data_IF_535968829685
#
_entry.id   IF_535968829685
#
_cell.length_a   1.000
_cell.length_b   1.000
_cell.length_c   1.000
_cell.angle_alpha   90.00
_cell.angle_beta   90.00
_cell.angle_gamma   90.00
#
_symmetry.space_group_name_H-M   'P 1'
#
loop_
_entity.id
_entity.type
_entity.pdbx_description
1 polymer ?
#
# COMPACT_ATOMS: atom_id res chain seq x y z
N UNK A 1 5.33 29.64 -29.71
CA UNK A 1 4.83 28.28 -29.67
C UNK A 1 6.00 27.12 -29.58
N UNK A 2 6.91 26.43 -30.45
CA UNK A 2 8.44 26.00 -30.26
C UNK A 2 9.47 27.07 -29.58
N UNK A 3 9.61 28.14 -29.87
CA UNK A 3 10.63 29.16 -28.35
C UNK A 3 10.42 28.64 -26.98
N UNK A 4 9.11 28.96 -27.13
CA UNK A 4 8.82 28.99 -25.32
C UNK A 4 8.98 27.71 -24.68
N UNK A 5 8.73 26.37 -24.85
CA UNK A 5 9.11 25.48 -25.07
C UNK A 5 10.64 25.22 -24.21
N UNK A 6 11.28 25.52 -25.72
CA UNK A 6 12.98 25.46 -25.66
C UNK A 6 13.50 26.45 -24.10
N UNK A 7 12.42 27.56 -24.04
CA UNK A 7 13.15 28.15 -23.06
C UNK A 7 12.58 28.05 -21.35
N UNK A 8 11.65 27.47 -21.42
CA UNK A 8 11.17 26.63 -20.39
C UNK A 8 11.68 25.41 -19.96
N UNK A 9 12.52 24.71 -20.96
CA UNK A 9 13.37 23.50 -20.56
C UNK A 9 14.83 24.31 -20.74
N UNK A 10 15.30 25.30 -20.91
CA UNK A 10 16.48 25.83 -20.74
C UNK A 10 16.65 26.39 -18.62
N UNK A 11 15.17 26.94 -18.60
CA UNK A 11 14.90 27.47 -17.01
C UNK A 11 14.41 26.26 -16.29
N UNK A 12 14.87 25.23 -16.32
CA UNK A 12 14.56 24.33 -15.48
C UNK A 12 16.23 23.91 -15.05
N UNK A 13 17.04 24.88 -15.29
CA UNK A 13 18.54 24.98 -15.24
C UNK A 13 18.87 26.25 -14.09
N UNK A 14 17.83 27.21 -14.10
CA UNK A 14 17.88 28.43 -13.53
C UNK A 14 18.61 27.92 -12.22
N UNK A 15 19.25 29.13 -12.03
CA UNK A 15 20.02 29.81 -10.46
C UNK A 15 18.98 29.39 -9.35
N UNK A 16 18.03 30.32 -9.79
CA UNK A 16 16.65 31.32 -8.71
C UNK A 16 15.67 29.53 -8.94
N UNK A 17 15.52 28.68 -7.55
CA UNK A 17 14.79 27.70 -7.33
C UNK A 17 13.25 28.23 -7.93
N UNK A 18 13.22 29.51 -7.61
CA UNK A 18 11.43 29.72 -7.79
C UNK A 18 11.15 29.65 -9.60
N UNK A 19 12.26 30.23 -10.29
CA UNK A 19 12.27 30.22 -11.83
C UNK A 19 11.73 28.39 -12.01
N UNK A 20 13.39 27.75 -11.62
CA UNK A 20 12.60 26.00 -11.87
C UNK A 20 11.19 25.57 -11.68
N UNK A 21 10.72 26.26 -10.92
CA UNK A 21 9.56 25.51 -10.18
C UNK A 21 8.33 26.05 -11.08
N UNK A 22 8.42 27.61 -11.67
CA UNK A 22 7.45 28.11 -12.56
C UNK A 22 7.49 27.12 -13.45
N UNK A 23 8.99 26.95 -14.50
CA UNK A 23 8.81 26.41 -15.45
C UNK A 23 8.39 24.99 -15.84
N UNK A 24 8.90 24.39 -14.60
CA UNK A 24 7.88 22.69 -14.12
C UNK A 24 6.36 23.11 -14.50
N UNK A 25 6.08 23.74 -13.52
CA UNK A 25 4.31 23.99 -13.86
C UNK A 25 3.75 24.35 -15.52
N UNK A 26 4.75 25.19 -15.64
CA UNK A 26 4.27 25.65 -17.13
C UNK A 26 4.81 24.42 -18.05
N UNK A 27 5.31 23.98 -18.17
CA UNK A 27 5.22 22.98 -18.72
C UNK A 27 4.86 21.50 -19.00
N UNK A 28 3.65 21.62 -17.88
CA UNK A 28 2.45 20.57 -17.66
C UNK A 28 1.57 20.95 -19.19
N UNK A 29 1.15 22.26 -18.98
CA UNK A 29 0.39 23.22 -19.84
C UNK A 29 0.74 22.54 -21.17
N UNK A 30 2.15 22.40 -21.40
CA UNK A 30 2.42 21.94 -22.94
C UNK A 30 2.38 20.68 -22.87
N UNK A 31 2.35 19.63 -21.85
CA UNK A 31 2.76 18.01 -21.86
C UNK A 31 2.47 17.21 -23.18
N UNK A 32 1.16 17.57 -24.05
CA UNK A 32 1.20 16.74 -25.58
C UNK A 32 1.46 17.42 -26.51
N UNK A 33 2.27 18.81 -26.33
CA UNK A 33 3.14 19.55 -27.37
C UNK A 33 4.51 19.22 -27.47
N UNK A 34 5.05 18.52 -26.71
CA UNK A 34 6.61 17.91 -26.58
C UNK A 34 6.86 17.34 -27.73
N UNK A 35 7.80 17.64 -28.39
CA UNK A 35 8.92 16.31 -29.29
C UNK A 35 9.55 15.71 -28.52
N UNK A 36 9.24 14.12 -28.76
CA UNK A 36 10.28 13.39 -28.24
C UNK A 36 11.81 13.41 -27.43
N UNK A 37 12.26 14.51 -28.30
CA UNK A 37 13.83 14.83 -27.78
C UNK A 37 13.60 16.18 -26.60
N UNK A 38 12.56 17.02 -26.42
CA UNK A 38 12.30 17.82 -25.26
C UNK A 38 11.52 17.01 -24.37
N UNK A 39 10.68 16.03 -24.58
CA UNK A 39 10.04 14.92 -23.04
C UNK A 39 11.35 14.58 -22.65
N UNK A 40 12.20 14.07 -23.52
CA UNK A 40 13.93 13.23 -22.99
C UNK A 40 14.37 14.17 -22.13
N UNK A 41 14.29 15.27 -22.95
CA UNK A 41 14.86 16.84 -21.56
C UNK A 41 14.73 16.68 -20.42
N UNK A 42 13.08 17.33 -20.22
CA UNK A 42 12.33 17.63 -19.40
C UNK A 42 12.39 16.57 -18.27
N UNK A 43 12.47 15.02 -18.83
CA UNK A 43 12.41 13.82 -18.13
C UNK A 43 14.12 13.76 -17.34
N UNK A 44 15.07 14.04 -18.13
CA UNK A 44 16.24 13.95 -17.34
C UNK A 44 16.47 15.33 -16.32
N UNK A 45 15.89 16.52 -16.64
CA UNK A 45 16.34 17.21 -15.58
C UNK A 45 15.16 17.53 -14.62
N UNK A 46 13.90 16.69 -14.69
CA UNK A 46 12.95 16.84 -13.89
C UNK A 46 13.57 15.46 -12.56
N UNK A 47 14.54 14.59 -13.35
CA UNK A 47 15.11 13.56 -12.29
C UNK A 47 15.96 14.32 -11.52
N UNK A 48 16.71 14.81 -12.00
CA UNK A 48 17.78 15.58 -10.96
C UNK A 48 16.93 16.82 -9.61
N UNK A 49 15.76 17.56 -10.53
CA UNK A 49 15.34 18.11 -9.39
C UNK A 49 14.62 18.04 -8.32
N UNK A 50 14.35 16.48 -8.21
CA UNK A 50 14.33 15.68 -6.92
C UNK A 50 14.85 15.85 -6.28
N UNK A 51 16.19 16.47 -5.95
CA UNK A 51 17.26 16.53 -4.89
C UNK A 51 17.51 18.11 -4.70
N UNK A 52 16.57 18.96 -5.24
CA UNK A 52 16.31 20.34 -5.31
C UNK A 52 16.37 21.26 -4.17
N UNK A 53 17.39 22.18 -3.43
CA UNK A 53 17.30 22.82 -2.66
C UNK A 53 15.59 23.74 -2.51
N UNK A 54 15.11 23.97 -3.31
CA UNK A 54 13.94 25.04 -3.21
C UNK A 54 12.62 23.55 -3.04
N UNK A 55 11.81 24.08 -2.03
CA UNK A 55 11.47 22.73 -1.78
C UNK A 55 10.12 22.48 -2.44
N UNK A 56 9.47 23.81 -3.50
CA UNK A 56 8.71 23.41 -4.62
C UNK A 56 8.84 22.83 -5.49
N UNK A 57 10.29 23.01 -6.22
CA UNK A 57 11.29 22.45 -6.93
C UNK A 57 10.93 21.01 -7.00
N UNK A 58 11.32 20.82 -5.68
CA UNK A 58 11.24 19.05 -5.45
C UNK A 58 10.52 18.65 -5.48
N UNK A 59 9.19 19.40 -5.17
CA UNK A 59 8.08 18.69 -5.00
C UNK A 59 7.36 18.88 -6.12
N UNK A 60 7.64 19.10 -6.91
CA UNK A 60 7.27 19.23 -8.80
C UNK A 60 7.78 18.54 -9.20
N UNK A 61 9.02 18.39 -9.44
CA UNK A 61 9.53 17.03 -10.10
C UNK A 61 9.48 16.08 -9.62
N UNK A 62 9.37 15.31 -8.28
CA UNK A 62 9.04 14.78 -7.74
C UNK A 62 7.67 13.97 -8.23
N UNK A 63 6.55 14.82 -8.29
CA UNK A 63 5.46 14.83 -9.00
C UNK A 63 5.52 13.80 -10.45
N UNK A 64 6.71 15.06 -11.52
CA UNK A 64 6.69 14.93 -13.00
C UNK A 64 7.18 13.78 -13.22
N UNK A 65 8.56 13.17 -12.13
CA UNK A 65 9.08 11.69 -12.20
C UNK A 65 7.56 11.16 -12.04
N UNK A 66 7.00 11.01 -11.14
CA UNK A 66 5.99 9.57 -10.73
C UNK A 66 5.16 9.57 -12.24
N UNK A 67 4.70 10.60 -12.62
CA UNK A 67 3.98 10.64 -13.82
C UNK A 67 4.30 9.81 -15.16
N UNK A 68 6.07 10.32 -14.85
CA UNK A 68 5.85 9.78 -16.13
C UNK A 68 6.17 8.14 -15.84
N UNK A 69 6.67 7.45 -14.83
CA UNK A 69 7.02 6.35 -14.30
C UNK A 69 5.45 5.86 -13.92
N UNK A 70 4.54 6.45 -13.58
CA UNK A 70 2.86 5.72 -13.99
C UNK A 70 2.73 5.74 -15.59
N UNK A 71 3.09 6.45 -16.85
CA UNK A 71 2.46 6.43 -17.84
C UNK A 71 3.42 4.92 -18.38
N UNK A 72 4.28 4.91 -18.33
CA UNK A 72 4.96 3.64 -18.84
C UNK A 72 4.40 2.08 -17.97
N UNK A 73 4.32 2.37 -17.30
CA UNK A 73 3.61 1.49 -16.22
C UNK A 73 2.13 1.36 -16.81
N UNK A 74 1.05 2.27 -17.20
CA UNK A 74 -0.22 1.78 -17.28
C UNK A 74 0.25 1.12 -19.27
N UNK A 75 1.18 1.97 -20.27
CA UNK A 75 1.24 1.19 -21.49
C UNK A 75 1.72 0.15 -20.97
N UNK A 76 2.87 -0.66 -20.06
CA UNK A 76 3.19 -2.06 -19.94
C UNK A 76 1.77 -2.74 -19.65
N UNK A 77 1.06 -2.15 -18.89
CA UNK A 77 -0.07 -3.05 -18.70
C UNK A 77 -0.89 -3.59 -19.54
N UNK A 78 -1.26 -2.40 -20.73
CA UNK A 78 -1.95 -2.30 -21.65
C UNK A 78 -1.69 -3.40 -22.49
N UNK A 79 0.62 -3.19 -22.84
CA UNK A 79 1.25 -4.42 -23.92
C UNK A 79 0.62 -5.94 -23.03
N UNK A 80 0.98 -5.74 -21.76
CA UNK A 80 0.99 -7.16 -21.20
C UNK A 80 -0.75 -7.63 -21.76
N UNK A 81 -1.52 -6.94 -21.47
CA UNK A 81 -2.80 -7.48 -21.90
C UNK A 81 -3.62 -7.93 -23.48
N UNK A 82 -2.17 -7.14 -24.33
CA UNK A 82 -2.29 -7.76 -25.57
C UNK A 82 -1.44 -8.80 -25.94
N UNK A 83 -0.63 -9.74 -24.39
CA UNK A 83 0.42 -10.53 -25.19
C UNK A 83 1.77 -10.27 -25.58
N UNK A 84 2.06 -8.62 -25.65
CA UNK A 84 2.69 -7.93 -26.15
C UNK A 84 4.37 -8.41 -24.64
N UNK A 85 4.88 -8.99 -24.23
CA UNK A 85 5.09 -9.52 -22.90
C UNK A 85 6.60 -8.89 -22.99
N UNK A 86 7.08 -9.16 -24.21
CA UNK A 86 9.00 -8.50 -23.83
C UNK A 86 8.85 -7.12 -23.99
N UNK A 87 7.71 -6.20 -24.51
CA UNK A 87 7.85 -4.56 -24.71
C UNK A 87 7.00 -4.78 -23.19
N UNK A 88 5.77 -5.06 -22.94
CA UNK A 88 5.65 -4.56 -21.37
C UNK A 88 7.17 -4.89 -20.29
N UNK A 89 7.68 -5.86 -20.59
CA UNK A 89 9.05 -5.60 -19.57
C UNK A 89 10.00 -4.77 -20.01
N UNK A 90 10.20 -4.37 -21.32
CA UNK A 90 11.11 -3.05 -21.14
C UNK A 90 10.74 -1.94 -20.81
N UNK A 91 9.33 -2.15 -20.37
CA UNK A 91 8.66 -0.34 -20.13
C UNK A 91 8.79 -0.33 -18.66
N UNK A 92 8.58 -1.74 -18.13
CA UNK A 92 8.85 -1.75 -17.01
C UNK A 92 10.12 -1.60 -16.66
N UNK A 93 11.30 -2.11 -16.93
CA UNK A 93 12.37 -1.70 -16.70
C UNK A 93 12.91 -0.65 -17.19
N UNK A 94 12.58 0.35 -18.19
CA UNK A 94 12.32 1.57 -18.36
C UNK A 94 12.31 2.48 -17.03
N UNK A 95 11.04 2.55 -16.65
CA UNK A 95 10.34 3.08 -15.25
C UNK A 95 11.06 3.00 -14.16
N UNK A 96 11.88 1.78 -14.26
CA UNK A 96 12.79 1.16 -12.54
C UNK A 96 14.31 1.79 -13.29
N UNK A 97 14.69 1.77 -14.72
CA UNK A 97 15.95 2.37 -14.86
C UNK A 97 15.82 4.18 -14.33
N UNK A 98 14.95 4.72 -14.76
CA UNK A 98 14.26 5.86 -14.30
C UNK A 98 14.38 6.26 -12.50
N UNK A 99 13.34 5.56 -12.21
CA UNK A 99 12.96 5.46 -10.30
C UNK A 99 13.04 4.60 -9.77
N UNK A 100 14.62 3.78 -9.31
CA UNK A 100 14.93 2.77 -8.76
C UNK A 100 13.92 2.14 -7.77
N UNK A 101 13.85 3.22 -7.33
CA UNK A 101 12.79 3.46 -5.60
C UNK A 101 11.53 3.41 -5.62
N UNK A 102 10.78 3.59 -7.14
CA UNK A 102 9.40 3.72 -7.37
C UNK A 102 8.48 2.59 -6.70
N UNK A 103 8.11 2.33 -5.98
CA UNK A 103 7.37 1.35 -5.09
C UNK A 103 6.39 0.77 -6.21
N UNK A 104 5.56 1.81 -6.84
CA UNK A 104 4.77 1.59 -7.74
C UNK A 104 5.38 0.39 -8.92
N UNK A 105 6.46 1.15 -9.47
CA UNK A 105 6.96 0.55 -10.97
C UNK A 105 7.24 -0.96 -10.03
N UNK A 106 8.10 -1.32 -8.76
CA UNK A 106 8.21 -2.64 -8.60
C UNK A 106 7.23 -3.08 -7.87
N UNK A 107 6.39 -3.13 -7.75
CA UNK A 107 5.23 -3.62 -7.81
C UNK A 107 4.41 -4.53 -8.81
N UNK A 108 4.41 -3.43 -9.78
CA UNK A 108 3.38 -3.82 -10.91
C UNK A 108 4.82 -4.68 -11.91
N UNK A 109 6.03 -4.42 -11.99
CA UNK A 109 6.91 -5.73 -12.46
C UNK A 109 6.55 -6.91 -11.74
N UNK A 110 6.51 -6.51 -10.37
CA UNK A 110 6.33 -8.11 -9.50
C UNK A 110 5.16 -8.59 -9.86
N UNK A 111 3.84 -8.02 -9.80
CA UNK A 111 2.91 -8.62 -10.33
C UNK A 111 3.36 -9.43 -12.27
N UNK A 112 3.43 -8.52 -12.90
CA UNK A 112 4.13 -8.94 -14.44
C UNK A 112 4.24 -10.30 -14.35
N UNK A 113 5.54 -10.57 -13.45
CA UNK A 113 6.17 -11.56 -13.18
C UNK A 113 5.39 -12.77 -12.87
N UNK A 114 4.50 -12.40 -11.85
CA UNK A 114 3.56 -14.09 -11.08
C UNK A 114 2.44 -14.00 -11.94
N UNK A 115 2.02 -12.76 -12.46
CA UNK A 115 0.85 -13.36 -13.82
C UNK A 115 1.33 -13.90 -14.97
N UNK A 116 2.64 -13.67 -15.80
CA UNK A 116 3.41 -14.91 -16.38
C UNK A 116 4.42 -16.02 -16.28
N UNK A 117 3.84 -16.52 -14.70
CA UNK A 117 4.63 -18.09 -14.30
C UNK A 117 6.22 -17.48 -13.72
N UNK A 118 6.80 -16.62 -14.01
CA UNK A 118 7.98 -16.22 -13.14
C UNK A 118 8.00 -16.03 -11.29
N UNK A 119 7.28 -16.84 -10.88
CA UNK A 119 6.93 -16.50 -9.31
C UNK A 119 7.84 -16.29 -8.50
N UNK A 120 9.38 -16.77 -8.86
CA UNK A 120 10.66 -16.88 -8.16
C UNK A 120 10.78 -15.33 -8.02
N UNK A 121 11.07 -15.08 -9.54
CA UNK A 121 11.26 -13.55 -9.62
C UNK A 121 10.16 -12.08 -9.04
N UNK A 122 9.23 -12.91 -9.39
CA UNK A 122 7.83 -11.49 -9.06
C UNK A 122 7.98 -11.42 -6.73
N UNK A 123 8.55 -12.74 -6.71
CA UNK A 123 8.29 -12.87 -4.62
C UNK A 123 9.42 -11.98 -4.75
N UNK A 124 10.53 -12.42 -4.78
CA UNK A 124 12.02 -11.70 -4.49
C UNK A 124 11.56 -10.19 -5.00
N UNK A 125 11.04 -9.26 -5.75
CA UNK A 125 10.82 -8.09 -5.97
C UNK A 125 10.03 -7.70 -5.12
N UNK A 126 8.86 -7.94 -4.76
CA UNK A 126 7.87 -8.02 -3.73
C UNK A 126 8.47 -8.22 -2.30
N UNK A 127 9.10 -8.86 -2.36
CA UNK A 127 10.20 -9.42 -0.82
C UNK A 127 11.34 -8.08 -0.68
N UNK A 128 11.95 -7.79 -1.18
CA UNK A 128 12.92 -6.62 -1.29
C UNK A 128 12.60 -5.19 -0.68
N UNK A 129 11.04 -5.00 -1.54
CA UNK A 129 10.50 -3.80 -1.24
C UNK A 129 9.45 -3.88 0.08
N UNK A 130 9.32 -5.06 0.85
CA UNK A 130 8.83 -5.05 1.86
C UNK A 130 7.63 -5.52 1.33
N UNK A 131 6.73 -5.58 0.50
CA UNK A 131 5.24 -5.59 -0.14
C UNK A 131 4.67 -7.44 -0.23
N UNK A 132 5.64 -7.93 0.69
CA UNK A 132 5.26 -9.55 0.64
C UNK A 132 5.93 -9.95 2.13
N UNK A 133 5.41 -10.69 2.75
CA UNK A 133 5.07 -10.98 4.17
C UNK A 133 4.59 -12.20 4.54
N UNK A 134 6.15 -13.23 4.11
CA UNK A 134 6.17 -14.80 4.85
C UNK A 134 5.55 -15.14 5.97
N UNK A 135 4.06 -15.47 5.59
CA UNK A 135 3.44 -15.90 7.29
C UNK A 135 3.91 -17.46 7.54
N UNK A 136 4.21 -17.28 8.29
CA UNK A 136 4.64 -19.07 9.57
C UNK A 136 3.44 -19.69 9.65
N UNK A 137 3.77 -20.74 9.89
CA UNK A 137 2.64 -22.01 10.88
C UNK A 137 2.60 -21.91 12.03
N UNK A 138 2.44 -21.34 13.25
CA UNK A 138 2.68 -20.92 14.52
C UNK A 138 2.50 -22.64 15.10
N UNK A 139 3.54 -22.49 16.02
CA UNK A 139 3.63 -23.64 16.85
C UNK A 139 2.74 -23.68 17.89
N UNK A 140 1.94 -23.14 17.94
CA UNK A 140 0.87 -23.00 19.17
C UNK A 140 0.07 -21.55 18.95
N UNK A 141 -1.04 -22.05 19.58
CA UNK A 141 -2.27 -20.80 19.19
C UNK A 141 -1.87 -19.91 20.25
N UNK A 142 -1.78 -18.51 19.95
CA UNK A 142 -1.89 -17.53 21.21
C UNK A 142 -3.56 -17.05 21.95
N UNK A 143 -3.67 -17.13 23.20
CA UNK A 143 -4.19 -16.72 23.83
C UNK A 143 -5.13 -15.23 23.20
N UNK A 144 -6.67 -15.32 23.11
CA UNK A 144 -7.24 -13.86 22.41
C UNK A 144 -7.98 -13.08 23.46
N UNK A 145 -7.25 -12.30 24.54
CA UNK A 145 -7.19 -11.73 25.45
C UNK A 145 -6.90 -10.25 25.55
N UNK A 146 -6.11 -9.72 24.02
CA UNK A 146 -6.21 -8.51 23.54
C UNK A 146 -4.55 -8.35 24.24
N UNK A 147 -3.77 -9.36 24.75
CA UNK A 147 -2.31 -8.67 25.07
C UNK A 147 -1.32 -9.64 24.37
N UNK A 148 -0.52 -8.49 23.95
CA UNK A 148 0.13 -9.18 22.75
C UNK A 148 1.68 -10.19 23.67
N UNK A 149 1.64 -10.63 24.88
CA UNK A 149 2.51 -11.25 25.60
C UNK A 149 2.98 -12.60 25.24
N UNK A 150 2.18 -13.21 24.64
CA UNK A 150 2.68 -14.64 24.59
C UNK A 150 3.35 -14.95 23.38
N UNK A 151 4.46 -15.80 24.21
CA UNK A 151 5.68 -16.07 23.23
C UNK A 151 5.67 -16.25 22.08
N UNK A 152 4.66 -16.68 21.43
CA UNK A 152 4.06 -17.16 20.13
C UNK A 152 4.31 -16.67 19.20
N UNK A 153 4.03 -15.13 19.55
CA UNK A 153 4.11 -13.53 18.47
C UNK A 153 5.50 -13.12 18.24
N UNK A 154 6.37 -13.98 18.93
CA UNK A 154 8.02 -13.35 18.21
C UNK A 154 7.66 -14.41 17.22
N UNK A 155 7.11 -15.93 17.13
CA UNK A 155 7.51 -16.44 15.84
C UNK A 155 6.40 -16.33 14.78
N UNK A 156 5.67 -15.00 15.25
CA UNK A 156 4.96 -14.52 13.84
C UNK A 156 5.54 -13.59 12.90
N UNK A 157 5.46 -14.01 11.76
CA UNK A 157 5.59 -12.85 10.84
C UNK A 157 5.33 -11.26 11.32
N UNK A 158 5.86 -10.38 11.13
CA UNK A 158 5.65 -9.20 11.68
C UNK A 158 6.07 -7.70 9.95
N UNK A 159 5.12 -7.03 10.72
CA UNK A 159 5.03 -5.14 10.00
C UNK A 159 4.98 -4.64 10.39
N UNK A 160 5.67 -3.51 10.61
CA UNK A 160 5.96 -2.17 11.65
C UNK A 160 6.57 -0.91 10.76
N UNK A 161 6.16 -0.81 9.51
CA UNK A 161 6.53 0.23 8.31
C UNK A 161 5.19 0.49 7.80
N UNK A 162 4.37 1.15 8.15
CA UNK A 162 3.27 2.11 7.83
C UNK A 162 3.61 3.20 7.26
N UNK A 163 2.76 3.44 5.94
CA UNK A 163 2.66 4.85 5.05
C UNK A 163 1.42 5.73 5.02
N UNK A 164 1.64 7.25 5.39
CA UNK A 164 0.17 7.30 5.43
C UNK A 164 -0.65 7.68 3.82
N UNK A 165 -1.46 7.48 3.69
CA UNK A 165 -2.67 7.79 2.69
C UNK A 165 -2.11 9.35 2.54
N UNK A 166 -1.39 9.41 0.97
CA UNK A 166 -1.17 10.51 0.63
C UNK A 166 -2.45 10.52 -0.92
N UNK A 167 -3.39 11.76 -0.79
CA UNK A 167 -3.77 12.55 -2.00
C UNK A 167 -3.11 13.14 -3.14
N UNK A 168 -1.70 13.05 -2.93
CA UNK A 168 -0.89 13.64 -3.78
C UNK A 168 0.03 12.07 -4.00
N UNK A 169 -0.05 12.13 -5.27
CA UNK A 169 0.51 10.61 -6.13
C UNK A 169 1.97 10.53 -5.66
N UNK A 170 2.68 11.38 -4.98
CA UNK A 170 3.92 11.61 -4.15
C UNK A 170 4.31 10.98 -2.97
N UNK A 171 5.70 10.56 -2.83
CA UNK A 171 6.43 10.26 -1.89
C UNK A 171 5.95 9.64 -0.99
N UNK A 172 5.46 8.28 -0.67
CA UNK A 172 4.60 7.78 0.44
C UNK A 172 5.70 8.29 1.70
N UNK A 173 5.10 9.05 2.22
CA UNK A 173 5.68 9.35 4.02
C UNK A 173 5.21 8.73 4.83
N UNK A 174 6.10 8.06 5.88
CA UNK A 174 6.34 7.43 6.92
C UNK A 174 4.82 7.79 7.88
N UNK A 175 4.27 6.85 8.07
CA UNK A 175 3.19 7.20 9.47
C UNK A 175 4.30 8.18 10.67
N UNK A 176 3.03 8.80 11.01
CA UNK A 176 3.68 9.81 12.19
C UNK A 176 3.78 8.74 13.50
N UNK A 177 2.80 8.29 13.61
CA UNK A 177 2.64 6.91 14.54
C UNK A 177 3.16 5.73 14.70
N UNK A 178 3.41 4.74 15.18
CA UNK A 178 4.38 3.56 14.94
C UNK A 178 3.36 2.80 15.34
N UNK A 179 2.97 1.42 14.46
CA UNK A 179 1.97 0.23 14.47
C UNK A 179 3.13 -0.70 14.47
N UNK A 180 2.95 -2.05 14.59
CA UNK A 180 3.22 -2.90 14.63
C UNK A 180 2.20 -3.55 14.65
N UNK A 181 2.23 -4.91 13.71
CA UNK A 181 1.24 -5.68 13.05
C UNK A 181 1.84 -7.46 12.98
N UNK A 182 1.43 -8.29 13.90
CA UNK A 182 1.74 -9.93 13.83
C UNK A 182 1.37 -10.51 13.07
N UNK A 183 1.23 -11.69 12.46
CA UNK A 183 0.58 -12.21 11.53
C UNK A 183 1.15 -13.89 11.47
N UNK A 184 0.44 -15.12 11.62
CA UNK A 184 0.79 -16.21 11.55
C UNK A 184 -0.67 -17.00 11.15
N UNK A 185 -0.55 -18.51 11.06
CA UNK A 185 -1.79 -19.10 10.98
C UNK A 185 -1.44 -20.57 11.92
N UNK A 186 -2.97 -21.37 11.85
CA UNK A 186 -2.38 -23.06 12.26
C UNK A 186 -3.96 -23.15 11.63
N UNK A 187 -3.77 -24.79 11.86
CA UNK A 187 -5.36 -25.57 10.94
C UNK A 187 -6.35 -24.39 11.94
N UNK A 188 -7.23 -24.28 10.62
CA UNK A 188 -8.22 -23.89 10.94
C UNK A 188 -8.32 -21.93 11.05
N UNK A 189 -7.62 -21.61 11.53
CA UNK A 189 -7.26 -20.07 11.78
C UNK A 189 -5.75 -19.33 11.27
N UNK A 190 -6.32 -18.75 10.92
CA UNK A 190 -5.57 -17.18 10.58
C UNK A 190 -5.44 -15.80 12.16
N UNK A 191 -4.46 -15.94 12.51
CA UNK A 191 -4.00 -15.09 14.18
C UNK A 191 -3.44 -13.75 13.44
N UNK A 192 -3.64 -12.68 14.27
CA UNK A 192 -3.30 -11.34 13.79
C UNK A 192 -3.38 -10.80 15.11
N UNK A 193 -1.99 -9.93 15.23
CA UNK A 193 -1.65 -8.81 16.56
C UNK A 193 -1.35 -7.32 16.16
N UNK A 194 -2.62 -6.46 16.54
CA UNK A 194 -1.75 -5.18 16.42
C UNK A 194 -1.80 -4.15 17.36
N UNK A 195 -0.66 -3.87 18.12
CA UNK A 195 0.07 -3.06 18.65
C UNK A 195 0.26 -1.46 18.00
N UNK A 196 -0.60 -0.31 18.67
CA UNK A 196 -1.03 0.62 18.35
C UNK A 196 -0.20 1.71 19.30
N UNK A 197 0.77 2.01 19.27
CA UNK A 197 1.46 3.33 20.20
C UNK A 197 0.88 4.20 20.17
N UNK A 198 0.38 5.02 21.18
CA UNK A 198 -0.14 6.15 21.83
C UNK A 198 0.11 6.58 22.95
N UNK A 199 0.69 7.63 22.75
CA UNK A 199 1.05 8.51 24.44
C UNK A 199 0.06 9.10 24.99
N UNK A 200 -1.13 8.91 24.37
CA UNK A 200 -2.44 9.78 25.40
C UNK A 200 -3.82 8.71 24.65
N UNK A 201 -3.68 7.35 25.34
CA UNK A 201 -4.53 6.14 25.02
C UNK A 201 -5.89 6.72 25.86
N UNK A 202 -5.83 7.70 26.83
CA UNK A 202 -7.20 8.32 27.56
C UNK A 202 -8.01 9.25 26.66
N UNK A 203 -7.28 9.34 25.84
CA UNK A 203 -8.22 10.34 24.38
C UNK A 203 -7.93 9.65 23.15
N UNK A 204 -8.25 8.72 23.07
CA UNK A 204 -9.03 7.69 21.94
C UNK A 204 -10.08 8.17 21.46
N UNK A 205 -10.22 8.12 20.05
CA UNK A 205 -11.09 8.68 19.74
C UNK A 205 -12.41 7.68 19.36
N UNK A 206 -13.17 7.52 19.86
CA UNK A 206 -14.66 6.44 19.66
C UNK A 206 -15.53 6.43 19.29
N UNK A 207 -15.99 6.48 18.81
CA UNK A 207 -18.10 6.59 18.56
C UNK A 207 -18.39 5.54 18.53
N UNK A 208 -19.20 4.93 19.52
CA UNK A 208 -19.63 4.03 20.16
C UNK A 208 -21.02 3.62 19.09
N UNK A 209 -20.96 3.61 17.68
CA UNK A 209 -22.27 3.52 16.74
C UNK A 209 -21.94 1.87 16.18
N UNK A 210 -22.58 1.10 16.37
CA UNK A 210 -22.37 -0.04 15.21
C UNK A 210 -22.15 0.12 13.96
N UNK A 211 -21.24 -0.23 13.09
CA UNK A 211 -20.73 -0.63 11.76
C UNK A 211 -20.13 1.00 11.45
N UNK A 212 -19.42 1.41 12.00
CA UNK A 212 -18.83 2.50 11.53
C UNK A 212 -17.34 3.00 12.14
N UNK A 213 -17.03 2.10 12.08
CA UNK A 213 -15.29 1.97 13.24
C UNK A 213 -14.30 2.74 12.42
N UNK A 214 -14.01 2.82 10.84
CA UNK A 214 -13.43 3.83 10.27
C UNK A 214 -13.06 5.11 10.35
N UNK A 215 -13.71 5.73 11.27
CA UNK A 215 -13.34 7.15 11.98
C UNK A 215 -13.36 7.23 12.79
N UNK A 216 -12.84 6.38 13.77
CA UNK A 216 -12.20 6.13 15.04
C UNK A 216 -10.85 5.85 15.04
N UNK A 217 -10.37 5.83 16.53
CA UNK A 217 -8.58 4.45 16.54
C UNK A 217 -9.21 3.10 16.12
N UNK A 218 -8.71 2.90 15.24
CA UNK A 218 -9.05 1.82 14.72
C UNK A 218 -7.58 1.21 14.46
N UNK A 219 -7.68 -0.07 13.53
CA UNK A 219 -6.94 -0.62 12.91
C UNK A 219 -7.78 -1.40 11.99
N UNK A 220 -7.65 -1.54 10.50
CA UNK A 220 -8.20 -2.73 9.40
C UNK A 220 -7.50 -3.44 8.86
N UNK A 221 -7.77 -4.43 8.56
CA UNK A 221 -6.96 -5.61 7.76
C UNK A 221 -8.53 -5.79 6.32
N UNK A 222 -7.52 -5.53 5.03
CA UNK A 222 -8.51 -6.24 4.03
C UNK A 222 -7.55 -7.39 3.12
N UNK A 223 -8.57 -7.85 2.92
CA UNK A 223 -8.03 -9.44 2.55
C UNK A 223 -8.58 -10.12 1.41
N UNK A 224 -7.76 -10.55 0.16
CA UNK A 224 -8.13 -10.85 -1.03
C UNK A 224 -7.99 -12.49 -1.25
N UNK A 225 -8.60 -13.49 -0.61
CA UNK A 225 -7.68 -14.78 -0.21
C UNK A 225 -7.91 -15.79 -1.31
N UNK A 226 -8.45 -15.23 -2.71
CA UNK A 226 -8.61 -16.01 -3.72
C UNK A 226 -7.62 -15.52 -4.76
N UNK A 227 -7.06 -14.03 -4.75
CA UNK A 227 -5.91 -13.52 -5.10
C UNK A 227 -6.60 -12.68 -6.66
N UNK A 228 -8.14 -13.01 -6.60
CA UNK A 228 -8.84 -12.22 -8.30
C UNK A 228 -8.75 -11.03 -8.30
N UNK A 229 -8.27 -9.93 -7.33
CA UNK A 229 -8.49 -8.34 -7.46
C UNK A 229 -9.64 -8.11 -7.62
N UNK A 230 -10.36 -8.74 -7.34
CA UNK A 230 -12.23 -8.54 -7.55
C UNK A 230 -12.47 -8.18 -5.82
N UNK A 231 -12.62 -9.82 -5.57
CA UNK A 231 -13.47 -9.86 -4.23
C UNK A 231 -12.99 -9.84 -3.06
N UNK A 232 -13.23 -9.37 -1.66
CA UNK A 232 -11.81 -9.29 -0.41
C UNK A 232 -13.26 -8.85 0.41
N UNK A 233 -12.27 -8.86 1.64
CA UNK A 233 -13.02 -8.94 2.91
C UNK A 233 -12.09 -7.61 3.63
N UNK A 234 -13.05 -6.25 4.51
CA UNK A 234 -12.91 -5.78 5.05
C UNK A 234 -13.00 -5.91 6.25
N UNK A 235 -12.21 -6.11 7.60
CA UNK A 235 -12.38 -6.32 9.08
C UNK A 235 -11.70 -5.29 9.81
N UNK A 236 -12.27 -4.55 10.28
CA UNK A 236 -11.65 -3.42 11.45
C UNK A 236 -12.25 -3.59 12.89
N UNK A 237 -10.86 -3.27 14.00
CA UNK A 237 -11.63 -3.00 15.40
C UNK A 237 -11.43 -1.52 15.46
N UNK A 238 -11.79 -0.63 16.38
CA UNK A 238 -12.11 -0.32 17.62
C UNK A 238 -10.87 -0.12 18.38
N UNK A 239 -10.63 0.60 18.85
CA UNK A 239 -9.80 1.01 20.56
C UNK A 239 -10.83 0.28 21.86
N UNK A 240 -12.25 0.56 21.49
CA UNK A 240 -13.88 0.04 21.98
C UNK A 240 -14.02 -1.30 22.04
N UNK A 241 -12.80 -2.22 21.06
CA UNK A 241 -13.80 -3.85 20.55
C UNK A 241 -14.77 -3.60 20.02
N UNK A 242 -15.43 -2.89 19.54
CA UNK A 242 -16.17 -3.03 18.48
C UNK A 242 -15.30 -3.37 16.76
N UNK A 243 -16.52 -4.06 16.00
CA UNK A 243 -16.19 -4.78 15.46
C UNK A 243 -16.88 -4.67 13.67
N UNK A 244 -16.03 -4.45 12.64
CA UNK A 244 -17.27 -3.85 11.68
C UNK A 244 -16.07 -4.54 10.12
N UNK A 245 -16.75 -5.28 9.36
CA UNK A 245 -16.73 -6.27 8.82
C UNK A 245 -17.97 -6.36 7.48
N UNK A 246 -17.14 -6.24 6.36
CA UNK A 246 -17.85 -6.33 5.09
C UNK A 246 -17.56 -7.01 4.24
N UNK A 247 -17.98 -7.52 2.82
CA UNK A 247 -17.36 -8.36 1.95
C UNK A 247 -17.68 -7.25 0.29
N UNK A 248 -16.91 -7.37 0.01
CA UNK A 248 -16.84 -6.31 -1.35
C UNK A 248 -16.88 -7.70 -2.82
N UNK A 249 -17.64 -7.37 -3.65
CA UNK A 249 -17.91 -8.42 -4.89
C UNK A 249 -17.39 -7.59 -6.22
N UNK A 250 -16.19 -6.80 -6.17
CA UNK A 250 -15.54 -5.95 -6.94
C UNK A 250 -16.12 -4.55 -7.33
N UNK A 251 -15.66 -3.76 -6.33
CA UNK A 251 -16.27 -2.20 -5.95
C UNK A 251 -16.65 -1.70 -4.89
N UNK A 252 -16.30 -0.63 -4.23
CA UNK A 252 -17.21 -0.26 -3.10
C UNK A 252 -18.78 -0.25 -3.14
N UNK A 253 -19.53 -0.20 -4.23
CA UNK A 253 -20.92 0.36 -4.26
C UNK A 253 -21.39 -1.59 -4.45
N UNK A 254 -20.68 -2.09 -4.76
CA UNK A 254 -21.37 -3.44 -4.13
C UNK A 254 -20.57 -4.21 -3.24
N UNK A 255 -21.07 -4.15 -2.24
CA UNK A 255 -20.78 -5.19 -0.88
C UNK A 255 -22.08 -5.57 -0.25
N UNK A 256 -21.51 -6.45 0.69
CA UNK A 256 -22.42 -7.18 1.87
C UNK A 256 -22.51 -6.96 2.48
N UNK A 257 -22.79 -6.38 3.02
CA UNK A 257 -23.05 -5.31 4.89
C UNK A 257 -23.32 -6.45 5.39
N UNK A 258 -24.07 -7.30 5.84
CA UNK A 258 -24.58 -8.61 6.73
C UNK A 258 -24.07 -9.59 6.63
N UNK A 259 -23.03 -9.20 6.09
CA UNK A 259 -21.25 -10.78 6.17
C UNK A 259 -20.66 -11.00 7.28
N UNK A 260 -20.35 -11.83 7.64
CA UNK A 260 -19.34 -12.23 9.39
C UNK A 260 -19.05 -12.96 9.14
N UNK A 261 -17.20 -12.63 9.05
CA UNK A 261 -16.04 -13.21 9.52
C UNK A 261 -15.69 -13.70 10.55
N UNK A 262 -16.71 -14.73 10.67
CA UNK A 262 -16.52 -15.65 11.57
C UNK A 262 -15.22 -15.43 12.31
N UNK A 263 -15.22 -14.62 13.62
CA UNK A 263 -14.09 -14.64 14.41
C UNK A 263 -13.94 -14.17 15.97
N UNK A 264 -12.92 -14.06 16.69
CA UNK A 264 -12.83 -13.58 18.17
C UNK A 264 -11.39 -12.38 18.24
N UNK A 265 -12.36 -11.22 18.78
CA UNK A 265 -11.01 -10.13 18.80
C UNK A 265 -10.87 -9.75 20.53
N UNK A 266 -10.07 -9.56 21.06
CA UNK A 266 -9.61 -9.24 22.30
C UNK A 266 -9.24 -8.06 22.14
N UNK A 267 -9.72 -6.41 22.80
CA UNK A 267 -8.86 -5.40 22.78
C UNK A 267 -7.99 -5.17 24.35
N UNK A 268 -6.94 -4.54 24.32
CA UNK A 268 -6.46 -3.69 25.30
C UNK A 268 -5.95 -2.91 25.53
N UNK A 269 -5.99 -1.82 26.23
CA UNK A 269 -5.60 -0.11 26.41
C UNK A 269 -4.24 0.11 27.26
N UNK A 270 -3.26 -0.12 27.18
CA UNK A 270 -2.37 0.26 27.88
C UNK A 270 -2.09 1.49 28.45
N UNK A 271 -0.19 1.99 28.94
CA UNK A 271 0.14 3.33 29.12
C UNK A 271 -0.14 4.14 28.63
N UNK A 272 0.94 3.43 27.29
CA UNK A 272 1.05 4.97 25.96
C UNK A 272 1.21 3.43 24.32
N UNK A 273 0.11 2.88 24.52
CA UNK A 273 -0.62 1.79 23.39
C UNK A 273 -1.63 1.50 23.66
N UNK A 274 -2.60 0.95 22.63
CA UNK A 274 -3.75 -0.05 22.39
C UNK A 274 -3.31 -1.02 21.57
N UNK A 275 -4.03 -2.39 21.88
CA UNK A 275 -4.05 -3.57 20.63
C UNK A 275 -4.89 -3.94 20.81
N UNK A 276 -4.80 -5.05 19.29
CA UNK A 276 -6.22 -6.11 19.39
C UNK A 276 -5.23 -7.37 18.89
N UNK A 277 -6.00 -8.46 19.74
CA UNK A 277 -5.72 -9.33 18.94
C UNK A 277 -6.89 -10.16 18.27
N UNK A 278 -6.99 -10.62 17.12
CA UNK A 278 -8.23 -11.16 16.18
C UNK A 278 -7.33 -13.01 15.71
N UNK A 279 -8.77 -13.97 15.84
CA UNK A 279 -8.34 -14.88 15.30
C UNK A 279 -9.66 -14.88 14.65
N UNK A 280 -8.90 -15.03 12.93
CA UNK A 280 -10.26 -15.43 11.71
C UNK A 280 -10.43 -16.55 11.72
N UNK A 281 -11.24 -17.13 11.41
CA UNK A 281 -11.89 -18.72 10.83
C UNK A 281 -11.62 -18.96 9.54
N UNK A 282 -10.52 -19.66 9.39
CA UNK A 282 -10.26 -20.15 8.18
C UNK A 282 -10.55 -21.63 7.46
N UNK A 283 -10.92 -21.71 6.32
CA UNK A 283 -11.09 -23.53 5.55
C UNK A 283 -12.46 -23.99 5.58
N UNK A 284 -13.19 -22.60 5.62
CA UNK A 284 -14.87 -22.44 4.94
C UNK A 284 -15.03 -20.95 4.23
N UNK A 285 -16.54 -21.06 4.04
CA UNK A 285 -17.10 -19.97 3.44
C UNK A 285 -15.51 -18.88 2.28
N UNK A 286 -15.49 -17.74 2.36
CA UNK A 286 -14.67 -17.01 1.90
C UNK A 286 -13.26 -17.28 1.88
N UNK A 287 -12.70 -17.65 3.27
CA UNK A 287 -11.22 -18.09 3.45
C UNK A 287 -11.13 -19.21 3.58
N UNK A 288 -10.19 -19.39 2.23
CA UNK A 288 -9.79 -21.16 2.36
C UNK A 288 -8.53 -21.04 3.24
N UNK A 289 -8.25 -22.86 3.48
CA UNK A 289 -7.79 -22.70 4.57
C UNK A 289 -6.34 -22.37 3.80
N UNK A 290 -5.10 -21.58 4.93
CA UNK A 290 -3.78 -21.48 4.19
C UNK A 290 -3.07 -22.87 4.10
N UNK A 291 -2.50 -23.19 3.28
CA UNK A 291 -1.60 -24.15 2.91
C UNK A 291 -0.06 -23.28 2.46
N UNK A 292 1.22 -24.01 2.33
CA UNK A 292 2.24 -23.80 2.36
C UNK A 292 2.62 -23.44 0.45
N UNK A 293 2.66 -22.62 0.25
CA UNK A 293 2.75 -21.50 -1.13
C UNK A 293 1.61 -21.45 -1.86
N UNK A 294 0.89 -21.02 -1.30
CA UNK A 294 -0.82 -20.19 -1.20
C UNK A 294 -0.08 -18.53 -1.07
N UNK A 295 -0.90 -17.67 -2.01
CA UNK A 295 -1.24 -16.29 -1.75
C UNK A 295 -1.96 -15.32 -1.80
N UNK A 296 -2.29 -14.73 -0.71
CA UNK A 296 -3.27 -13.87 -0.33
C UNK A 296 -3.21 -12.51 -0.87
N UNK A 297 -3.63 -11.45 -1.45
CA UNK A 297 -3.91 -10.14 -1.53
C UNK A 297 -4.16 -9.94 0.36
N UNK A 298 -3.29 -8.78 0.59
CA UNK A 298 -3.39 -8.22 1.77
C UNK A 298 -2.49 -6.50 2.27
N UNK A 299 -3.27 -6.24 2.69
CA UNK A 299 -3.00 -4.50 3.21
C UNK A 299 -3.69 -4.35 4.84
N UNK A 300 -2.58 -4.22 5.66
CA UNK A 300 -3.30 -3.43 7.41
C UNK A 300 -3.62 -1.56 7.08
N UNK A 301 -4.18 -1.69 7.62
CA UNK A 301 -4.45 0.01 7.82
C UNK A 301 -4.76 0.49 9.04
N UNK A 302 -4.39 1.76 9.35
CA UNK A 302 -4.27 2.59 10.71
C UNK A 302 -5.02 3.53 10.58
N UNK A 303 -5.72 3.84 11.72
CA UNK A 303 -6.60 5.40 11.60
C UNK A 303 -5.74 5.61 12.72
N UNK A 304 -5.21 7.23 12.98
CA UNK A 304 -5.26 7.61 14.49
C UNK A 304 -5.98 8.93 14.21
N UNK A 305 -6.01 8.99 15.29
CA UNK A 305 -7.09 10.35 16.00
C UNK A 305 -8.80 10.57 14.59
N UNK A 306 -8.77 9.73 14.06
CA UNK A 306 -9.80 9.69 12.96
C UNK A 306 -9.24 10.76 11.75
N UNK A 307 -7.69 11.18 11.84
CA UNK A 307 -7.33 12.19 10.99
C UNK A 307 -5.88 11.60 10.21
N UNK A 308 -4.95 11.51 10.52
CA UNK A 308 -4.32 9.88 9.75
C UNK A 308 -4.10 8.86 9.96
N UNK A 309 -4.55 8.66 8.55
CA UNK A 309 -4.90 7.16 8.10
C UNK A 309 -3.55 6.53 6.93
N UNK A 310 -2.94 5.56 7.62
CA UNK A 310 -1.46 4.65 7.19
C UNK A 310 -1.64 3.29 7.09
N UNK A 311 -1.44 2.73 6.03
CA UNK A 311 -1.09 1.44 5.72
C UNK A 311 -0.02 0.98 4.95
N UNK A 312 0.47 -0.49 5.30
CA UNK A 312 1.68 -1.12 5.72
C UNK A 312 2.23 -1.02 3.60
N UNK A 313 0.92 -1.49 2.62
CA UNK A 313 1.37 -1.11 1.28
C UNK A 313 0.27 -0.29 0.38
N UNK A 314 1.07 0.62 -0.02
CA UNK A 314 0.31 1.82 -0.38
C UNK A 314 -0.53 1.75 -1.83
N UNK A 315 -1.57 1.81 -1.57
CA UNK A 315 -2.76 1.91 -2.67
C UNK A 315 -2.66 3.42 -3.39
N UNK A 316 -2.56 3.10 -4.61
CA UNK A 316 -2.88 4.48 -5.54
C UNK A 316 -3.72 4.94 -6.16
N UNK A 317 -4.93 4.73 -6.11
CA UNK A 317 -6.27 5.03 -6.09
C UNK A 317 -6.84 6.22 -4.90
N UNK A 318 -5.96 6.64 -4.12
CA UNK A 318 -5.90 7.72 -2.86
C UNK A 318 -7.68 7.11 -1.99
N UNK A 319 -7.35 5.52 -2.03
CA UNK A 319 -8.18 5.22 -0.79
C UNK A 319 -7.72 3.48 -0.80
N UNK A 320 -7.82 2.60 0.68
CA UNK A 320 -7.78 1.75 0.71
C UNK A 320 -7.82 0.58 -0.22
N UNK A 321 -9.40 0.97 -0.89
CA UNK A 321 -10.28 -0.21 -1.91
C UNK A 321 -9.74 -0.41 -3.19
N UNK A 322 -8.46 -0.87 -3.19
CA UNK A 322 -7.37 -0.91 -4.24
C UNK A 322 -6.85 -2.57 -3.96
N UNK A 323 -7.49 -3.39 -4.22
CA UNK A 323 -7.06 -4.81 -4.70
C UNK A 323 -6.06 -5.00 -5.32
N UNK A 324 -5.58 -4.70 -6.58
CA UNK A 324 -4.91 -4.68 -7.15
C UNK A 324 -3.62 -4.09 -6.69
N UNK A 325 -3.36 -3.10 -5.67
CA UNK A 325 -2.55 -2.94 -5.21
C UNK A 325 -1.61 -3.72 -3.60
N UNK A 326 -2.38 -4.40 -3.20
CA UNK A 326 -2.30 -5.12 -1.42
C UNK A 326 -0.80 -5.39 -1.80
N UNK A 327 -0.98 -5.90 -0.48
CA UNK A 327 0.60 -6.42 -0.24
C UNK A 327 0.20 -7.82 -0.75
N UNK A 328 1.45 -8.76 -0.20
CA UNK A 328 0.62 -10.38 -0.54
C UNK A 328 1.30 -11.16 0.86
N UNK A 329 0.29 -12.02 1.11
CA UNK A 329 0.83 -12.67 2.12
C UNK A 329 1.36 -14.19 1.47
N UNK A 330 2.52 -14.92 1.83
CA UNK A 330 3.05 -15.86 1.27
C UNK A 330 3.00 -16.87 2.68
N UNK A 331 2.25 -17.97 2.47
CA UNK A 331 2.17 -18.67 3.57
C UNK A 331 2.91 -19.97 3.23
N UNK A 332 3.69 -20.60 4.88
CA UNK A 332 5.48 -21.51 4.62
C UNK A 332 4.41 -23.05 5.78
#
# INVERSE_FOLDING_TARGET
PISAIESLVEALSDEDGEVRYQALMALDLFGDKLSEDQEEQVQEKARKLTGDDHEGTRMEASIRVENFVKNWIDEALQLSLKAQLARAESLYAKALTYSPASKQANYRLARFYLDNGQKDKGLRLLRQHGMLLDVPLLPQSPEIDGFLDDAVWQKAARVDSFYQFSNSHYAALPSEVRTKVYIGYRKGFLYMGFHCHDEHPDSLVVNKSPGKVWFDDDVEFYCDPNFDHKTYGQIGFNSAGLVNDEWFLGGLSNRVESWDAEGKSAVYVGDDFWSVEYRLSVGQNEFPQPEPGMLWGFNFIRVYRGSEYSQWVRTYGGNAHQPDDFGLLLFH
#
